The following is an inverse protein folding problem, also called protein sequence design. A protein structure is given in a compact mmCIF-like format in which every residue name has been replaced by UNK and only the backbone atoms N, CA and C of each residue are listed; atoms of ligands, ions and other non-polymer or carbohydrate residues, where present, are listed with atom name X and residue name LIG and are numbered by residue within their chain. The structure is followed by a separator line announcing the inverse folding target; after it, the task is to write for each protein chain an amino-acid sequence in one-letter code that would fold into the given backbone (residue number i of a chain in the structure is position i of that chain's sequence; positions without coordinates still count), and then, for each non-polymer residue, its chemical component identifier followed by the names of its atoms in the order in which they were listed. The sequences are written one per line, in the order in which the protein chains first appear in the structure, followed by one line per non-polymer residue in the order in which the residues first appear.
data_IF_905010030659
#
_entry.id   IF_905010030659
#
_cell.length_a   1.000
_cell.length_b   1.000
_cell.length_c   1.000
_cell.angle_alpha   90.00
_cell.angle_beta   90.00
_cell.angle_gamma   90.00
#
_symmetry.space_group_name_H-M   'P 1'
#
loop_
_entity.id
_entity.type
_entity.pdbx_description
1 polymer ?
#
# COMPACT_ATOMS: atom_id res chain seq x y z
N UNK A 1 41.61 44.58 -15.29
CA UNK A 1 41.49 45.26 -13.96
C UNK A 1 40.32 43.96 -12.79
N UNK A 2 41.09 43.86 -11.48
CA UNK A 2 40.65 42.71 -10.84
C UNK A 2 40.62 43.67 -9.37
N UNK A 3 39.07 44.41 -8.79
CA UNK A 3 38.84 44.69 -7.50
C UNK A 3 39.40 43.69 -6.48
N UNK A 4 39.83 43.97 -5.51
CA UNK A 4 40.10 43.02 -4.07
C UNK A 4 39.51 44.32 -2.88
N UNK A 5 38.84 43.90 -2.25
CA UNK A 5 38.39 44.37 -0.88
C UNK A 5 38.57 43.71 -0.12
N UNK A 6 38.93 43.89 1.26
CA UNK A 6 39.93 43.23 1.92
C UNK A 6 38.99 44.06 3.76
N UNK A 7 37.63 44.48 3.04
CA UNK A 7 36.48 44.79 4.18
C UNK A 7 35.28 44.97 3.88
N UNK A 8 34.32 45.02 4.46
CA UNK A 8 33.09 45.19 4.23
C UNK A 8 32.34 46.03 3.20
N UNK A 9 31.93 45.83 2.32
CA UNK A 9 31.43 46.48 1.02
C UNK A 9 29.90 47.04 1.28
N UNK A 10 29.73 48.37 1.79
CA UNK A 10 28.17 49.11 1.92
C UNK A 10 27.77 49.28 0.68
N UNK A 11 26.04 48.46 0.86
CA UNK A 11 25.82 49.28 -0.85
C UNK A 11 24.31 49.65 -0.25
N UNK A 12 24.04 50.58 -0.08
CA UNK A 12 22.31 51.14 0.52
C UNK A 12 21.35 51.02 -0.46
N UNK A 13 21.55 50.79 -1.56
CA UNK A 13 20.88 51.08 -2.73
C UNK A 13 19.66 50.05 -3.21
N UNK A 14 18.72 50.05 -4.13
CA UNK A 14 17.67 49.42 -3.70
C UNK A 14 18.33 48.13 -5.03
N UNK A 15 18.80 48.38 -6.02
CA UNK A 15 19.65 47.21 -6.87
C UNK A 15 21.47 47.69 -6.73
N UNK A 16 21.28 46.60 -5.92
CA UNK A 16 22.64 46.84 -5.33
C UNK A 16 23.99 46.50 -6.08
N UNK A 17 23.60 45.08 -6.90
CA UNK A 17 24.69 44.51 -7.67
C UNK A 17 24.12 44.30 -9.09
N UNK A 18 24.64 44.40 -10.38
CA UNK A 18 23.89 44.07 -11.75
C UNK A 18 25.27 42.92 -12.24
N UNK A 19 25.12 41.59 -12.37
CA UNK A 19 26.08 41.00 -13.18
C UNK A 19 25.38 40.24 -14.09
N UNK A 20 26.47 41.22 -15.91
CA UNK A 20 25.14 40.95 -17.05
C UNK A 20 26.17 40.80 -18.24
N UNK A 21 25.41 40.51 -19.40
CA UNK A 21 25.91 40.90 -20.70
C UNK A 21 25.12 41.19 -21.59
N UNK A 22 25.04 41.45 -23.04
CA UNK A 22 24.45 41.85 -23.76
C UNK A 22 22.66 41.63 -23.57
N UNK A 23 22.88 39.68 -23.26
CA UNK A 23 21.54 39.36 -23.44
C UNK A 23 20.89 39.32 -22.07
N UNK A 24 21.91 39.36 -21.07
CA UNK A 24 21.13 39.11 -19.60
C UNK A 24 21.53 39.30 -18.65
N UNK A 25 21.43 39.65 -17.64
CA UNK A 25 21.42 40.56 -16.25
C UNK A 25 21.01 39.72 -15.02
N UNK A 26 21.77 39.79 -13.94
CA UNK A 26 21.02 39.26 -12.27
C UNK A 26 21.42 40.43 -12.07
N UNK A 27 20.10 40.98 -10.91
CA UNK A 27 20.28 42.03 -10.39
C UNK A 27 20.15 41.40 -8.90
N UNK A 28 21.11 42.02 -7.88
CA UNK A 28 20.82 41.76 -6.67
C UNK A 28 20.11 43.14 -6.26
N UNK A 29 18.85 42.96 -5.06
CA UNK A 29 18.29 43.64 -5.48
C UNK A 29 17.43 43.70 -3.79
N UNK A 30 17.45 44.76 -3.15
CA UNK A 30 16.87 44.65 -1.57
C UNK A 30 16.01 45.77 -1.63
N UNK A 31 14.19 44.96 -1.47
CA UNK A 31 13.61 46.10 -1.76
C UNK A 31 12.68 45.62 -0.37
N UNK A 32 11.73 45.92 0.28
CA UNK A 32 10.57 45.69 1.07
C UNK A 32 11.50 44.73 2.23
N UNK A 33 11.00 43.99 2.49
CA UNK A 33 11.52 42.92 3.52
C UNK A 33 12.14 41.97 2.82
N UNK A 34 13.06 41.80 1.70
CA UNK A 34 13.86 40.98 1.08
C UNK A 34 14.93 41.09 0.39
N UNK A 35 15.53 40.33 0.26
CA UNK A 35 16.99 40.15 -0.71
C UNK A 35 16.49 39.53 -2.20
N UNK A 36 16.70 39.76 -3.08
CA UNK A 36 16.52 39.48 -4.35
C UNK A 36 17.31 39.42 -5.58
N UNK A 37 17.33 37.96 -5.94
CA UNK A 37 18.19 38.15 -7.11
C UNK A 37 17.12 37.62 -8.51
N UNK A 38 17.43 38.94 -9.29
CA UNK A 38 16.05 38.97 -10.55
C UNK A 38 16.82 39.11 -11.84
N UNK A 39 16.43 38.24 -12.87
CA UNK A 39 17.20 38.18 -14.11
C UNK A 39 16.44 39.46 -14.76
N UNK A 40 17.07 40.38 -15.85
CA UNK A 40 16.45 41.16 -16.66
C UNK A 40 15.69 40.46 -17.72
N UNK A 41 14.67 41.10 -18.42
CA UNK A 41 14.05 40.54 -19.90
C UNK A 41 15.54 40.28 -21.06
N UNK A 42 15.53 39.00 -21.78
CA UNK A 42 16.51 38.88 -22.29
C UNK A 42 16.48 40.17 -23.71
N UNK A 43 18.01 40.47 -23.25
CA UNK A 43 18.27 41.69 -24.44
C UNK A 43 18.48 42.90 -23.50
N UNK A 44 18.08 42.92 -22.32
CA UNK A 44 18.02 44.38 -21.74
C UNK A 44 19.59 43.86 -20.39
N UNK A 45 20.36 43.25 -20.85
CA UNK A 45 21.06 42.70 -19.88
C UNK A 45 22.00 44.07 -19.05
N UNK A 46 22.67 45.24 -19.84
CA UNK A 46 23.19 46.20 -19.13
C UNK A 46 22.24 47.24 -18.53
N UNK A 47 21.56 47.39 -19.08
CA UNK A 47 20.86 49.02 -18.51
C UNK A 47 18.97 48.60 -18.53
N UNK A 48 18.69 47.28 -18.65
CA UNK A 48 16.84 46.72 -18.13
C UNK A 48 16.86 47.28 -16.95
N UNK A 49 15.63 46.92 -16.45
CA UNK A 49 15.43 47.08 -15.57
C UNK A 49 14.92 45.73 -15.10
N UNK A 50 14.20 45.43 -13.62
CA UNK A 50 14.10 44.27 -13.44
C UNK A 50 13.26 43.23 -14.29
N UNK A 51 13.18 41.78 -14.69
CA UNK A 51 12.37 41.24 -15.41
C UNK A 51 11.19 40.45 -14.15
N UNK A 52 10.81 39.83 -15.23
CA UNK A 52 9.16 39.22 -14.02
C UNK A 52 9.35 38.15 -13.21
N UNK A 53 10.54 37.46 -13.10
CA UNK A 53 10.61 36.22 -12.48
C UNK A 53 11.42 36.81 -11.25
N UNK A 54 11.28 35.78 -10.03
CA UNK A 54 11.56 36.09 -8.82
C UNK A 54 12.02 34.90 -8.33
N UNK A 55 13.15 34.03 -9.29
CA UNK A 55 13.45 32.91 -8.64
C UNK A 55 14.38 32.54 -7.75
N UNK A 56 14.84 33.61 -6.92
CA UNK A 56 15.28 33.51 -5.55
C UNK A 56 15.21 34.60 -4.49
N UNK A 57 14.28 34.47 -3.79
CA UNK A 57 13.90 35.96 -2.90
C UNK A 57 13.91 35.03 -1.17
N UNK A 58 14.92 36.43 -0.20
CA UNK A 58 14.91 35.95 0.95
C UNK A 58 14.56 37.08 2.17
N UNK A 59 13.72 36.69 2.62
CA UNK A 59 12.48 36.89 3.39
C UNK A 59 13.78 37.55 4.81
N UNK A 60 14.59 38.89 4.24
CA UNK A 60 15.36 39.30 6.11
C UNK A 60 14.40 39.44 7.51
N UNK A 61 13.60 39.08 7.14
CA UNK A 61 12.82 39.16 8.90
C UNK A 61 12.72 37.84 8.89
N UNK A 62 11.87 36.79 8.59
CA UNK A 62 12.19 34.94 8.88
C UNK A 62 13.28 34.59 8.69
N UNK A 63 14.38 34.70 7.95
CA UNK A 63 14.98 34.08 6.88
C UNK A 63 14.80 33.18 5.71
N UNK A 64 13.13 33.29 5.78
CA UNK A 64 13.05 32.17 4.43
C UNK A 64 13.33 32.46 3.29
N UNK A 65 13.84 31.25 1.98
CA UNK A 65 14.09 31.23 1.31
C UNK A 65 13.03 30.95 0.53
N UNK A 66 12.12 31.85 -0.90
CA UNK A 66 11.28 31.19 -1.82
C UNK A 66 12.39 30.60 -2.99
N UNK A 67 12.05 29.52 -3.96
CA UNK A 67 12.36 29.32 -5.02
C UNK A 67 11.60 29.62 -6.20
N UNK A 68 11.04 30.55 -6.58
CA UNK A 68 9.48 30.85 -7.57
C UNK A 68 9.53 29.99 -8.73
N UNK A 69 10.70 29.61 -9.13
CA UNK A 69 10.91 29.07 -10.81
C UNK A 69 11.48 27.33 -10.50
N UNK A 70 11.29 26.82 -8.97
CA UNK A 70 11.92 25.62 -9.23
C UNK A 70 13.03 25.33 -8.64
N UNK A 71 13.66 24.24 -8.46
CA UNK A 71 14.99 23.63 -7.98
C UNK A 71 15.62 22.37 -8.61
N UNK A 72 16.33 22.64 -9.57
CA UNK A 72 16.80 21.23 -9.79
C UNK A 72 18.26 20.93 -8.57
N UNK A 73 18.41 19.97 -8.29
CA UNK A 73 19.55 19.31 -7.21
C UNK A 73 19.85 18.35 -7.17
N UNK A 74 21.46 17.95 -7.55
CA UNK A 74 22.13 16.97 -8.28
C UNK A 74 22.85 16.49 -7.22
N UNK A 75 22.96 16.84 -5.81
CA UNK A 75 22.85 15.62 -4.85
C UNK A 75 21.58 15.58 -3.65
N UNK A 76 22.02 15.10 -2.89
CA UNK A 76 21.32 14.97 -2.00
C UNK A 76 20.46 15.78 -1.03
N UNK A 77 19.33 15.82 -0.70
CA UNK A 77 18.34 17.34 0.18
C UNK A 77 18.54 16.02 1.43
N UNK A 78 19.28 16.92 2.92
CA UNK A 78 18.78 16.45 3.58
C UNK A 78 17.68 17.90 4.48
N UNK A 79 16.65 16.92 5.79
CA UNK A 79 16.09 18.25 6.01
C UNK A 79 16.03 17.67 7.56
N UNK A 80 15.43 18.35 8.94
CA UNK A 80 15.74 17.83 9.93
C UNK A 80 14.06 17.93 10.86
N UNK A 81 13.09 18.37 9.47
CA UNK A 81 11.99 18.58 9.75
C UNK A 81 10.61 18.06 8.70
N UNK A 82 9.98 18.24 8.61
CA UNK A 82 8.72 17.61 7.31
C UNK A 82 9.39 18.58 6.22
N UNK A 83 9.19 17.54 5.46
CA UNK A 83 8.72 18.06 3.49
C UNK A 83 7.15 18.54 3.41
N UNK A 84 6.66 19.04 2.98
CA UNK A 84 5.42 19.70 2.44
C UNK A 84 5.32 19.75 1.00
N UNK A 85 4.65 18.66 0.39
CA UNK A 85 4.76 18.69 -1.45
C UNK A 85 2.87 18.60 -1.31
N UNK A 86 2.27 18.88 -2.29
CA UNK A 86 1.33 18.86 -3.02
C UNK A 86 0.49 17.42 -3.70
N UNK A 87 2.32 17.22 -3.70
CA UNK A 87 3.03 15.90 -4.65
C UNK A 87 3.76 15.37 -4.59
N UNK A 88 4.28 13.93 -4.95
CA UNK A 88 5.73 13.55 -4.71
C UNK A 88 5.69 12.42 -5.91
N UNK A 89 6.60 12.51 -6.77
CA UNK A 89 6.98 11.73 -7.96
C UNK A 89 8.22 11.26 -8.17
N UNK A 90 8.19 9.83 -8.23
CA UNK A 90 9.88 9.30 -7.94
C UNK A 90 9.78 8.26 -9.32
N UNK A 91 11.09 8.85 -9.80
CA UNK A 91 11.34 8.19 -10.86
C UNK A 91 12.52 7.29 -10.35
N UNK A 92 12.37 5.66 -10.97
CA UNK A 92 13.12 4.54 -11.02
C UNK A 92 13.47 4.62 -12.05
N UNK A 93 14.34 3.22 -12.19
CA UNK A 93 14.65 2.71 -13.00
C UNK A 93 14.09 1.18 -12.95
N UNK A 94 14.00 0.33 -14.26
CA UNK A 94 13.54 -0.65 -14.80
C UNK A 94 15.03 -1.80 -13.72
N UNK A 95 14.67 -2.82 -12.97
CA UNK A 95 15.77 -3.59 -13.03
C UNK A 95 14.97 -4.83 -12.61
N UNK A 96 16.25 -5.99 -12.31
CA UNK A 96 15.73 -7.52 -11.99
C UNK A 96 14.99 -7.29 -10.64
N UNK A 97 14.43 -8.73 -9.81
CA UNK A 97 14.08 -8.32 -8.39
C UNK A 97 14.99 -8.78 -8.05
N UNK A 98 15.98 -9.69 -8.02
CA UNK A 98 17.18 -9.14 -6.97
C UNK A 98 17.92 -8.08 -6.79
N UNK A 99 18.30 -6.73 -7.98
CA UNK A 99 18.76 -5.67 -7.52
C UNK A 99 17.94 -4.72 -7.15
N UNK A 100 16.72 -5.09 -6.82
CA UNK A 100 15.52 -3.93 -6.17
C UNK A 100 15.88 -4.38 -4.62
N UNK A 101 16.49 -5.26 -4.39
CA UNK A 101 17.12 -5.43 -2.85
C UNK A 101 17.87 -4.47 -1.97
N UNK A 102 18.89 -3.74 -3.30
CA UNK A 102 19.80 -2.68 -3.01
C UNK A 102 19.12 -1.07 -3.21
N UNK A 103 18.07 -1.44 -3.87
CA UNK A 103 17.29 -0.04 -4.55
C UNK A 103 16.30 -0.09 -3.78
N UNK A 104 16.10 1.41 -3.68
CA UNK A 104 15.42 1.86 -2.92
C UNK A 104 14.54 2.95 -3.31
N UNK A 105 13.32 3.17 -3.95
CA UNK A 105 12.38 4.35 -4.29
C UNK A 105 11.33 4.94 -3.20
N UNK A 106 10.90 4.34 -2.08
CA UNK A 106 11.19 4.50 -0.15
C UNK A 106 11.84 3.81 0.15
N UNK A 107 12.71 4.27 1.14
CA UNK A 107 13.53 4.04 1.92
C UNK A 107 13.12 3.93 3.58
N UNK A 108 12.36 3.09 4.24
CA UNK A 108 12.59 3.35 5.91
C UNK A 108 13.83 2.95 6.31
N UNK A 109 14.37 4.05 6.68
CA UNK A 109 16.05 3.36 7.33
C UNK A 109 15.77 2.82 8.69
N UNK A 110 14.48 2.73 9.65
CA UNK A 110 14.97 2.34 10.93
C UNK A 110 14.15 0.49 10.59
N UNK A 111 15.52 -0.30 10.71
CA UNK A 111 14.71 -1.89 10.86
C UNK A 111 13.87 -1.75 12.62
N UNK A 112 13.28 -3.23 11.58
CA UNK A 112 11.96 -3.29 12.48
C UNK A 112 12.81 -4.57 13.56
N UNK A 113 12.60 -4.30 14.47
CA UNK A 113 12.78 -5.42 15.19
C UNK A 113 11.79 -6.33 15.46
N UNK A 114 12.08 -7.49 15.87
CA UNK A 114 11.01 -8.62 16.50
C UNK A 114 10.10 -8.09 17.60
N UNK A 115 9.90 -7.34 18.21
CA UNK A 115 9.52 -6.70 19.68
C UNK A 115 8.80 -5.33 19.10
N UNK A 116 8.86 -4.58 17.87
CA UNK A 116 8.19 -3.45 17.64
C UNK A 116 8.04 -3.08 16.16
N UNK A 117 7.22 -2.37 15.65
CA UNK A 117 6.33 -2.60 14.88
C UNK A 117 6.86 -1.10 14.25
N UNK A 118 7.01 -0.78 12.64
CA UNK A 118 7.54 1.01 12.43
C UNK A 118 7.21 0.96 10.97
N UNK A 119 5.85 1.55 11.07
CA UNK A 119 5.09 2.20 9.48
C UNK A 119 6.71 2.95 8.84
N UNK A 120 5.86 2.57 7.23
CA UNK A 120 6.27 3.45 6.35
C UNK A 120 5.79 4.70 6.14
N UNK A 121 4.37 4.03 5.87
CA UNK A 121 2.62 5.01 5.70
C UNK A 121 2.15 5.39 6.76
N UNK A 122 1.71 6.44 7.14
CA UNK A 122 0.52 6.45 7.62
C UNK A 122 -0.31 7.22 7.36
N UNK A 123 -1.40 6.97 7.79
CA UNK A 123 -2.95 8.00 7.02
C UNK A 123 -3.51 8.14 8.47
N UNK A 124 -4.08 9.38 9.09
CA UNK A 124 -4.96 9.27 10.40
C UNK A 124 -6.67 9.16 9.87
N UNK A 125 -7.22 8.90 10.67
CA UNK A 125 -8.86 9.25 10.90
C UNK A 125 -9.04 9.72 12.28
N UNK A 126 -10.17 10.26 11.81
CA UNK A 126 -11.24 10.86 13.42
C UNK A 126 -10.73 10.13 14.51
N UNK A 127 -11.05 8.70 14.38
CA UNK A 127 -11.05 7.55 15.41
C UNK A 127 -9.61 6.87 15.67
N UNK A 128 -8.76 7.08 14.48
CA UNK A 128 -8.11 5.66 14.55
C UNK A 128 -6.66 6.36 13.58
N UNK A 129 -5.51 4.97 13.20
CA UNK A 129 -4.23 5.43 12.62
C UNK A 129 -4.19 4.54 11.58
N UNK A 130 -4.14 4.55 10.23
CA UNK A 130 -3.64 3.24 9.75
C UNK A 130 -2.27 3.42 8.98
N UNK A 131 -1.31 1.93 9.10
CA UNK A 131 -0.46 2.25 8.68
C UNK A 131 0.09 0.72 7.83
N UNK A 132 1.22 1.37 6.80
CA UNK A 132 1.77 -0.13 6.24
C UNK A 132 3.16 -0.02 6.06
N UNK A 133 3.54 -1.22 7.09
CA UNK A 133 5.32 -1.07 7.00
C UNK A 133 5.05 -2.56 7.85
N UNK A 134 6.39 -2.56 8.71
CA UNK A 134 6.79 -3.71 9.22
C UNK A 134 6.27 -4.09 11.05
N UNK A 135 5.66 -4.94 11.31
CA UNK A 135 4.66 -5.49 12.46
C UNK A 135 5.68 -6.06 13.62
N UNK A 136 7.10 -6.42 13.01
CA UNK A 136 8.25 -7.01 14.33
C UNK A 136 8.01 -8.66 13.25
N UNK A 137 8.97 -9.72 14.44
CA UNK A 137 9.02 -10.90 13.65
C UNK A 137 8.94 -11.29 12.49
N UNK A 138 9.54 -10.00 11.80
CA UNK A 138 9.88 -10.67 10.13
C UNK A 138 8.75 -10.75 9.37
N UNK A 139 7.64 -9.73 9.66
CA UNK A 139 6.31 -9.52 9.64
C UNK A 139 5.85 -7.87 8.55
N UNK A 140 5.42 -7.76 7.52
CA UNK A 140 5.24 -6.58 6.71
C UNK A 140 3.94 -6.60 5.82
N UNK A 141 2.80 -5.97 6.85
CA UNK A 141 1.24 -5.32 5.52
C UNK A 141 0.93 -4.31 6.34
N UNK A 142 -0.31 -4.34 7.04
CA UNK A 142 -1.42 -3.26 7.27
C UNK A 142 -1.45 -3.57 8.70
N UNK A 143 -2.06 -2.30 9.25
CA UNK A 143 -2.59 -2.43 10.90
C UNK A 143 -3.09 -0.87 10.75
N UNK A 144 -3.98 -1.37 12.15
CA UNK A 144 -4.27 -0.06 12.73
C UNK A 144 -4.52 -0.39 13.78
N UNK A 145 -4.54 1.30 14.55
CA UNK A 145 -4.62 1.20 16.02
C UNK A 145 -5.54 2.70 16.35
N UNK A 146 -6.36 2.19 17.14
CA UNK A 146 -7.71 2.99 18.09
C UNK A 146 -7.29 4.07 18.23
N UNK A 147 -6.97 5.61 18.49
CA UNK A 147 -7.11 6.96 19.34
C UNK A 147 -7.05 6.41 20.51
N UNK A 148 -7.91 6.00 20.95
CA UNK A 148 -8.47 5.11 22.37
C UNK A 148 -7.64 4.30 22.94
N UNK A 149 -6.67 3.73 22.44
CA UNK A 149 -5.84 2.61 22.82
C UNK A 149 -4.58 3.15 23.26
N UNK A 150 -4.16 2.54 24.60
CA UNK A 150 -3.32 2.80 25.55
C UNK A 150 -2.02 2.10 25.91
N UNK A 151 -2.58 0.62 25.48
CA UNK A 151 -1.88 -0.58 25.32
C UNK A 151 -1.28 -0.88 24.20
N UNK A 152 0.67 -1.16 24.05
CA UNK A 152 1.09 -1.81 22.98
C UNK A 152 -0.17 -2.51 22.67
N UNK A 153 0.09 -2.78 20.82
CA UNK A 153 -0.49 -3.61 19.79
C UNK A 153 -1.31 -3.14 18.86
N UNK A 154 -2.30 -3.97 18.22
CA UNK A 154 -3.04 -3.20 16.99
C UNK A 154 -4.21 -3.72 17.25
N UNK A 155 -5.02 -3.24 16.57
CA UNK A 155 -6.69 -3.05 16.62
C UNK A 155 -7.12 -4.23 15.07
N UNK A 156 -6.49 -3.71 14.27
CA UNK A 156 -6.69 -5.06 13.24
C UNK A 156 -5.30 -4.97 12.18
N UNK A 157 -5.01 -6.43 11.66
CA UNK A 157 -3.80 -6.33 11.04
C UNK A 157 -4.49 -7.36 9.93
N UNK A 158 -3.57 -7.23 8.97
CA UNK A 158 -3.05 -8.10 7.82
C UNK A 158 -1.96 -8.36 7.36
N UNK A 159 -1.34 -9.48 6.96
CA UNK A 159 0.42 -9.26 6.62
C UNK A 159 0.97 -10.39 6.39
N UNK A 160 1.86 -10.32 5.40
CA UNK A 160 2.33 -11.55 5.28
C UNK A 160 3.81 -11.73 6.39
N UNK A 161 4.02 -12.85 6.20
CA UNK A 161 5.00 -13.38 7.50
C UNK A 161 6.36 -13.87 6.79
N UNK A 162 7.57 -14.56 7.75
CA UNK A 162 8.71 -14.74 7.38
C UNK A 162 8.38 -16.03 6.28
N UNK A 163 7.39 -16.90 6.27
CA UNK A 163 7.18 -17.83 5.57
C UNK A 163 6.58 -17.72 4.47
N UNK A 164 6.19 -16.43 3.71
CA UNK A 164 6.02 -16.06 2.56
C UNK A 164 3.58 -16.24 2.95
N UNK A 165 3.87 -16.53 4.25
CA UNK A 165 1.96 -16.77 4.24
C UNK A 165 1.20 -15.45 4.53
N UNK A 166 0.03 -15.24 4.12
CA UNK A 166 -0.97 -14.05 3.91
C UNK A 166 -1.98 -14.32 5.56
N UNK A 167 -1.67 -14.00 6.17
CA UNK A 167 -2.56 -13.52 7.46
C UNK A 167 -3.45 -12.46 7.59
N UNK A 168 -4.37 -12.69 8.12
CA UNK A 168 -5.50 -11.83 8.78
C UNK A 168 -5.88 -11.81 9.93
N UNK A 169 -5.87 -10.66 10.70
CA UNK A 169 -6.54 -11.08 12.15
C UNK A 169 -8.00 -11.26 12.09
N UNK A 170 -8.96 -11.08 10.63
CA UNK A 170 -10.40 -11.17 11.18
C UNK A 170 -10.64 -12.39 9.94
N UNK A 171 -12.04 -12.19 9.47
CA UNK A 171 -12.27 -12.95 8.01
C UNK A 171 -11.33 -11.98 6.70
N UNK A 172 -11.66 -13.07 6.08
CA UNK A 172 -11.37 -12.52 4.36
C UNK A 172 -12.62 -12.57 3.63
N UNK A 173 -12.95 -11.40 3.47
CA UNK A 173 -14.64 -10.96 2.81
C UNK A 173 -14.10 -10.80 1.23
N UNK A 174 -14.55 -11.88 0.40
CA UNK A 174 -14.37 -11.48 -1.18
C UNK A 174 -15.50 -10.98 -1.74
N UNK A 175 -15.14 -10.01 -2.23
CA UNK A 175 -16.23 -8.92 -3.50
C UNK A 175 -17.37 -10.37 -4.41
N UNK A 176 -16.14 -11.05 -4.61
CA UNK A 176 -16.87 -12.08 -5.67
C UNK A 176 -15.78 -13.93 -4.90
N UNK A 177 -16.69 -14.94 -4.82
CA UNK A 177 -16.64 -16.07 -4.25
C UNK A 177 -16.23 -17.13 -4.98
N UNK A 178 -16.27 -17.00 -6.53
CA UNK A 178 -16.50 -17.88 -7.84
C UNK A 178 -15.42 -18.28 -8.13
N UNK A 179 -13.91 -17.80 -7.41
CA UNK A 179 -12.92 -19.04 -7.84
C UNK A 179 -12.94 -20.39 -6.47
N UNK A 180 -13.61 -19.62 -5.31
CA UNK A 180 -14.13 -20.48 -3.84
C UNK A 180 -15.15 -22.07 -4.17
N UNK A 181 -16.17 -21.52 -5.19
CA UNK A 181 -17.18 -21.73 -4.46
C UNK A 181 -16.75 -22.96 -6.35
N UNK A 182 -15.68 -22.49 -7.30
CA UNK A 182 -15.69 -23.42 -8.18
C UNK A 182 -14.58 -24.57 -7.69
N UNK A 183 -13.88 -24.50 -6.64
CA UNK A 183 -12.95 -25.65 -5.91
C UNK A 183 -13.34 -25.96 -4.90
N UNK A 184 -14.27 -25.82 -4.18
CA UNK A 184 -14.48 -26.24 -2.73
C UNK A 184 -15.86 -26.75 -2.28
N UNK A 185 -16.12 -27.39 -1.70
CA UNK A 185 -17.47 -28.29 -1.41
C UNK A 185 -17.86 -26.92 -0.35
N UNK A 186 -19.15 -26.31 -0.86
CA UNK A 186 -19.78 -25.39 -0.38
C UNK A 186 -20.81 -26.49 0.31
N UNK A 187 -21.79 -27.58 0.31
CA UNK A 187 -22.65 -28.32 1.11
C UNK A 187 -22.76 -29.75 0.75
N UNK A 188 -23.68 -30.79 1.60
CA UNK A 188 -23.53 -31.58 1.34
C UNK A 188 -24.62 -32.10 1.80
N UNK A 189 -25.50 -33.01 1.02
CA UNK A 189 -26.93 -33.24 1.13
C UNK A 189 -27.12 -34.88 0.87
N UNK A 190 -27.97 -35.35 1.44
CA UNK A 190 -28.47 -36.82 0.97
C UNK A 190 -29.63 -36.71 -0.08
N UNK A 191 -29.37 -37.13 -1.36
CA UNK A 191 -30.16 -37.33 -2.64
C UNK A 191 -31.74 -37.98 -2.30
N UNK A 192 -32.13 -38.05 -3.41
CA UNK A 192 -33.73 -38.69 -3.47
C UNK A 192 -33.26 -40.06 -2.83
N UNK A 193 -34.15 -40.51 -2.20
CA UNK A 193 -34.20 -41.71 -1.57
C UNK A 193 -34.40 -42.69 -2.73
N UNK A 194 -34.11 -44.15 -3.01
CA UNK A 194 -33.97 -45.46 -3.50
C UNK A 194 -34.28 -46.36 -2.91
N UNK A 195 -35.14 -47.36 -2.53
CA UNK A 195 -35.86 -48.64 -2.30
C UNK A 195 -35.12 -49.68 -2.74
N UNK A 196 -35.25 -50.72 -1.94
CA UNK A 196 -34.39 -52.11 -2.69
C UNK A 196 -35.12 -53.09 -2.05
N UNK A 197 -35.78 -53.89 -2.54
CA UNK A 197 -35.88 -55.11 -1.45
C UNK A 197 -34.77 -55.98 -0.86
N UNK A 198 -35.11 -56.51 0.50
CA UNK A 198 -33.91 -57.88 0.60
C UNK A 198 -34.52 -58.72 0.80
N UNK A 199 -33.53 -59.69 0.46
CA UNK A 199 -33.91 -61.47 0.37
C UNK A 199 -32.53 -61.78 1.40
N UNK A 200 -32.92 -62.91 1.95
CA UNK A 200 -32.46 -63.72 3.03
C UNK A 200 -30.98 -64.27 1.88
N UNK A 201 -29.61 -63.64 2.49
CA UNK A 201 -28.41 -64.21 2.16
C UNK A 201 -27.80 -63.05 1.40
N UNK A 202 -28.73 -61.68 0.81
CA UNK A 202 -28.57 -60.86 -0.23
C UNK A 202 -27.38 -59.86 1.10
N UNK A 203 -26.39 -59.47 -0.30
CA UNK A 203 -25.91 -58.12 0.50
C UNK A 203 -26.58 -57.05 -0.28
N UNK A 204 -26.67 -55.81 0.36
CA UNK A 204 -27.12 -54.43 -0.07
C UNK A 204 -26.31 -53.68 0.10
N UNK A 205 -25.50 -53.29 -0.94
CA UNK A 205 -24.84 -51.87 -1.27
C UNK A 205 -24.80 -51.56 -2.46
N UNK A 206 -24.99 -50.09 -2.25
CA UNK A 206 -25.22 -48.99 -3.30
C UNK A 206 -23.99 -48.36 -3.78
N UNK A 207 -23.51 -48.25 -4.66
CA UNK A 207 -21.95 -47.10 -4.38
C UNK A 207 -22.18 -45.72 -4.10
N UNK A 208 -21.60 -44.80 -3.14
CA UNK A 208 -21.95 -43.44 -3.36
C UNK A 208 -23.08 -43.16 -2.60
N UNK A 209 -24.38 -44.29 -1.71
CA UNK A 209 -24.96 -43.96 -1.38
C UNK A 209 -25.15 -44.38 0.21
N UNK A 210 -25.64 -44.08 0.83
CA UNK A 210 -25.58 -44.79 2.98
C UNK A 210 -27.55 -44.91 2.57
N UNK A 211 -27.26 -46.40 3.92
CA UNK A 211 -28.48 -46.67 3.88
C UNK A 211 -29.07 -45.68 4.88
N UNK A 212 -30.41 -45.50 4.74
CA UNK A 212 -30.98 -44.27 5.83
C UNK A 212 -31.94 -44.69 6.28
N UNK A 213 -32.50 -46.22 6.21
CA UNK A 213 -34.12 -46.55 6.56
C UNK A 213 -33.97 -47.86 6.65
N UNK A 214 -34.97 -48.62 6.91
CA UNK A 214 -35.46 -49.87 6.57
C UNK A 214 -36.67 -49.67 7.11
N UNK A 215 -37.59 -50.64 5.99
CA UNK A 215 -38.74 -51.08 6.41
C UNK A 215 -38.96 -52.65 6.81
N UNK A 216 -39.37 -53.31 7.55
CA UNK A 216 -39.78 -54.38 8.18
C UNK A 216 -41.11 -54.67 7.85
N UNK A 217 -41.60 -55.52 7.14
CA UNK A 217 -43.07 -56.10 6.62
C UNK A 217 -43.11 -57.27 6.93
N UNK A 218 -43.36 -57.69 8.33
CA UNK A 218 -44.10 -58.67 8.46
C UNK A 218 -42.80 -59.82 9.24
N UNK A 219 -43.37 -61.60 9.05
CA UNK A 219 -42.68 -61.88 9.48
C UNK A 219 -41.58 -62.73 7.86
N UNK A 220 -41.75 -62.69 6.31
CA UNK A 220 -41.74 -62.70 5.47
C UNK A 220 -40.28 -62.08 4.86
N UNK A 221 -39.06 -63.07 4.81
CA UNK A 221 -37.42 -61.98 4.30
C UNK A 221 -37.70 -61.64 3.12
N UNK A 222 -38.32 -61.77 2.05
CA UNK A 222 -38.90 -61.14 1.00
C UNK A 222 -39.49 -59.46 0.76
N UNK A 223 -39.88 -59.79 2.02
CA UNK A 223 -40.74 -57.83 1.76
C UNK A 223 -40.23 -56.86 2.50
N UNK A 224 -38.90 -57.10 2.97
CA UNK A 224 -38.19 -55.70 3.97
C UNK A 224 -37.64 -54.88 2.75
N UNK A 225 -37.47 -53.68 3.29
CA UNK A 225 -36.91 -52.95 2.35
C UNK A 225 -35.69 -51.88 3.05
N UNK A 226 -35.24 -52.00 2.35
CA UNK A 226 -33.47 -51.15 2.41
C UNK A 226 -33.96 -49.94 2.31
N UNK A 227 -33.66 -48.76 2.68
CA UNK A 227 -33.96 -47.75 2.10
C UNK A 227 -32.34 -46.62 2.05
N UNK A 228 -31.99 -46.19 0.51
CA UNK A 228 -30.72 -46.42 -0.34
C UNK A 228 -31.02 -44.20 -0.45
N UNK A 229 -30.08 -43.29 -0.33
CA UNK A 229 -29.64 -42.18 -0.38
C UNK A 229 -28.35 -41.57 -0.53
N UNK A 230 -28.22 -41.20 -2.62
CA UNK A 230 -26.93 -40.80 -2.87
C UNK A 230 -26.69 -39.69 -1.36
N UNK A 231 -25.48 -39.77 -1.65
CA UNK A 231 -24.48 -38.76 -0.77
C UNK A 231 -23.89 -37.58 -2.12
N UNK A 232 -24.40 -36.80 -1.62
CA UNK A 232 -24.43 -35.41 -2.45
C UNK A 232 -23.63 -34.37 -2.13
N UNK A 233 -22.76 -33.81 -3.10
CA UNK A 233 -21.54 -32.33 -2.70
C UNK A 233 -22.03 -31.50 -3.51
N UNK A 234 -22.11 -30.11 -3.29
CA UNK A 234 -22.16 -28.88 -3.79
C UNK A 234 -21.19 -28.19 -4.58
N UNK A 235 -20.80 -28.28 -5.87
CA UNK A 235 -19.34 -27.04 -6.58
C UNK A 235 -19.79 -26.75 -7.33
N UNK A 236 -19.67 -25.57 -7.80
CA UNK A 236 -19.57 -24.58 -8.76
C UNK A 236 -21.22 -24.64 -9.18
N UNK A 237 -22.29 -24.71 -8.30
CA UNK A 237 -23.16 -24.23 -8.79
C UNK A 237 -24.67 -25.74 -9.12
N UNK A 238 -23.93 -26.67 -8.40
CA UNK A 238 -24.18 -28.15 -9.21
C UNK A 238 -24.40 -29.07 -7.81
N UNK A 239 -25.27 -30.47 -7.90
CA UNK A 239 -25.14 -31.23 -7.13
C UNK A 239 -24.48 -32.31 -7.77
N UNK A 240 -23.46 -32.93 -6.98
CA UNK A 240 -22.63 -33.98 -7.56
C UNK A 240 -22.75 -34.92 -6.55
N UNK A 241 -22.98 -36.62 -7.25
CA UNK A 241 -23.39 -37.49 -6.40
C UNK A 241 -21.37 -38.47 -5.83
N UNK A 242 -21.12 -38.34 -4.74
CA UNK A 242 -19.84 -38.92 -4.43
C UNK A 242 -19.65 -40.02 -5.20
N UNK A 243 -18.40 -40.18 -5.39
CA UNK A 243 -17.68 -41.57 -6.41
C UNK A 243 -17.07 -42.43 -5.01
N UNK A 244 -17.85 -43.71 -5.40
CA UNK A 244 -17.47 -44.69 -4.60
C UNK A 244 -15.74 -45.68 -5.12
N UNK A 245 -14.62 -45.66 -4.39
CA UNK A 245 -13.67 -46.37 -4.87
C UNK A 245 -13.34 -47.40 -4.46
#
# INVERSE_FOLDING_TARGET
VKALFSSEVKISTVNALRIFNSSFGAIFRRSEECLHIIPTRENEGENGDIGPLRPFTLNLRTGRINMGHGLDVTGDITTNAWVYANRFAINSGSTSWIDMRNQNVIFGRNAVSTSSAQALLRQDHAERKFFVGGLGNYQFGFYMINNSRTANGTDGQAYMDNNGNWLCGSQVIPGNYGNFDSRYVRDVRLGTRVVQLMARGGRYEKAGHAITGLRIIGEVDGDDEAIFRPIQKYINGTWYNVAQV
#
